data_IF_168728189548
#
_entry.id   IF_168728189548
#
_cell.length_a   1.000
_cell.length_b   1.000
_cell.length_c   1.000
_cell.angle_alpha   90.00
_cell.angle_beta   90.00
_cell.angle_gamma   90.00
#
_symmetry.space_group_name_H-M   'P 1'
#
loop_
_entity.id
_entity.type
_entity.pdbx_description
1 polymer ?
#
# COMPACT_ATOMS: atom_id res chain seq x y z
N UNK A 1 -44.17 -28.43 21.65
CA UNK A 1 -44.09 -27.05 20.64
C UNK A 1 -43.29 -25.59 21.52
N UNK A 2 -42.15 -25.80 21.10
CA UNK A 2 -41.17 -24.31 22.02
C UNK A 2 -40.08 -24.20 20.77
N UNK A 3 -39.83 -24.78 19.74
CA UNK A 3 -38.45 -25.06 19.32
C UNK A 3 -38.21 -23.61 18.37
N UNK A 4 -39.35 -22.87 17.69
CA UNK A 4 -39.26 -21.97 16.43
C UNK A 4 -38.79 -20.51 17.07
N UNK A 5 -38.65 -20.21 18.52
CA UNK A 5 -38.39 -19.20 18.67
C UNK A 5 -36.94 -19.22 19.16
N UNK A 6 -36.14 -20.58 18.90
CA UNK A 6 -34.39 -20.35 18.99
C UNK A 6 -33.72 -20.51 17.74
N UNK A 7 -34.50 -20.90 16.71
CA UNK A 7 -34.10 -20.64 15.13
C UNK A 7 -34.30 -19.49 14.99
N UNK A 8 -35.24 -18.84 14.97
CA UNK A 8 -35.46 -17.70 14.97
C UNK A 8 -34.62 -16.39 14.99
N UNK A 9 -34.21 -16.54 16.50
CA UNK A 9 -33.10 -15.60 17.19
C UNK A 9 -31.29 -16.21 16.58
N UNK A 10 -31.36 -17.56 16.60
CA UNK A 10 -30.22 -17.57 15.57
C UNK A 10 -29.89 -17.23 14.27
N UNK A 11 -30.82 -17.17 13.57
CA UNK A 11 -30.87 -16.27 12.14
C UNK A 11 -30.66 -14.95 11.75
N UNK A 12 -31.50 -14.58 13.31
CA UNK A 12 -31.13 -12.75 12.81
C UNK A 12 -29.84 -12.58 13.76
N UNK A 13 -29.04 -13.65 14.75
CA UNK A 13 -27.77 -13.29 14.89
C UNK A 13 -26.97 -13.33 13.77
N UNK A 14 -27.06 -14.49 12.71
CA UNK A 14 -26.45 -14.60 11.33
C UNK A 14 -26.64 -13.33 10.57
N UNK A 15 -27.87 -13.01 10.71
CA UNK A 15 -27.97 -11.82 9.50
C UNK A 15 -27.06 -10.52 10.27
N UNK A 16 -27.39 -10.22 11.27
CA UNK A 16 -26.67 -9.09 11.64
C UNK A 16 -25.21 -9.24 11.84
N UNK A 17 -24.55 -10.38 11.82
CA UNK A 17 -23.23 -10.71 11.68
C UNK A 17 -22.71 -10.99 10.53
N UNK A 18 -23.33 -10.69 9.35
CA UNK A 18 -23.16 -11.41 8.01
C UNK A 18 -23.62 -9.12 7.47
N UNK A 19 -23.89 -8.47 7.89
CA UNK A 19 -23.93 -7.01 7.62
C UNK A 19 -23.12 -6.39 8.10
N UNK A 20 -22.83 -6.65 9.36
CA UNK A 20 -21.46 -5.98 10.01
C UNK A 20 -20.24 -6.43 9.35
N UNK A 21 -20.10 -7.85 8.76
CA UNK A 21 -18.85 -8.39 7.82
C UNK A 21 -18.89 -7.70 6.83
N UNK A 22 -20.01 -7.58 6.31
CA UNK A 22 -20.62 -6.74 4.66
C UNK A 22 -19.88 -5.46 4.88
N UNK A 23 -20.19 -4.27 6.30
CA UNK A 23 -19.93 -2.87 6.20
C UNK A 23 -18.19 -3.05 6.35
N UNK A 24 -17.43 -4.02 6.95
CA UNK A 24 -16.23 -3.92 7.44
C UNK A 24 -15.85 -4.15 6.18
N UNK A 25 -15.80 -4.93 5.05
CA UNK A 25 -15.28 -5.47 3.93
C UNK A 25 -15.52 -4.25 3.18
N UNK A 26 -16.70 -3.61 3.12
CA UNK A 26 -16.45 -2.50 2.22
C UNK A 26 -15.77 -1.20 2.57
N UNK A 27 -15.64 -1.14 4.09
CA UNK A 27 -14.44 0.19 4.54
C UNK A 27 -13.07 -0.35 4.67
N UNK A 28 -12.56 -1.74 4.24
CA UNK A 28 -11.32 -2.11 3.84
C UNK A 28 -11.07 -1.81 2.32
N UNK A 29 -12.50 -2.28 1.55
CA UNK A 29 -11.74 -1.67 0.04
C UNK A 29 -12.15 -0.31 -0.44
N UNK A 30 -12.47 0.09 0.56
CA UNK A 30 -12.62 1.90 0.29
C UNK A 30 -11.65 2.73 0.53
N UNK A 31 -10.67 1.74 1.60
CA UNK A 31 -9.57 2.32 2.38
C UNK A 31 -8.39 1.84 1.34
N UNK A 32 -8.57 0.50 1.05
CA UNK A 32 -7.12 0.06 -0.18
C UNK A 32 -7.56 0.87 -1.95
N UNK A 33 -8.58 1.52 -2.17
CA UNK A 33 -8.45 2.23 -3.16
C UNK A 33 -8.46 3.63 -2.98
N UNK A 34 -8.30 4.41 -1.50
CA UNK A 34 -7.94 5.38 -1.19
C UNK A 34 -6.11 5.30 -1.42
N UNK A 35 -5.89 4.27 -0.87
CA UNK A 35 -4.21 4.31 -1.07
C UNK A 35 -3.91 4.14 -2.27
N UNK A 36 -4.77 3.32 -3.27
CA UNK A 36 -4.25 3.20 -4.78
C UNK A 36 -4.41 4.70 -5.43
N UNK A 37 -4.61 5.24 -4.74
CA UNK A 37 -5.70 6.90 -5.32
C UNK A 37 -4.09 7.72 -4.96
N UNK A 38 -3.73 7.65 -3.65
CA UNK A 38 -2.53 7.94 -2.99
C UNK A 38 -1.40 8.19 -3.84
N UNK A 39 -1.16 6.41 -4.29
CA UNK A 39 -0.10 5.79 -4.42
C UNK A 39 0.53 6.58 -5.90
N UNK A 40 -0.66 6.47 -6.81
CA UNK A 40 -0.89 7.18 -8.26
C UNK A 40 -0.46 8.88 -8.14
N UNK A 41 -0.91 9.49 -7.37
CA UNK A 41 -0.37 10.97 -6.42
C UNK A 41 0.48 10.92 -6.80
N UNK A 42 1.58 10.02 -5.66
CA UNK A 42 3.10 10.03 -5.51
C UNK A 42 3.56 9.88 -6.75
N UNK A 43 3.39 9.21 -7.52
CA UNK A 43 4.19 8.48 -8.88
C UNK A 43 4.33 9.78 -9.31
N UNK A 44 3.03 10.12 -9.79
CA UNK A 44 2.64 11.20 -10.93
C UNK A 44 3.68 12.71 -10.22
N UNK A 45 4.23 12.75 -9.27
CA UNK A 45 4.66 14.03 -8.45
C UNK A 45 6.00 13.68 -9.03
N UNK A 46 6.44 12.72 -8.20
CA UNK A 46 7.81 11.71 -8.59
C UNK A 46 8.16 11.89 -9.87
N UNK A 47 7.50 11.48 -10.80
CA UNK A 47 8.09 12.07 -12.38
C UNK A 47 8.06 13.44 -12.82
N UNK A 48 7.23 14.10 -12.79
CA UNK A 48 7.31 15.57 -12.48
C UNK A 48 8.33 16.22 -11.98
N UNK A 49 8.50 15.74 -10.90
CA UNK A 49 10.27 16.54 -10.16
C UNK A 49 11.21 15.87 -10.93
N UNK A 50 11.19 14.85 -11.35
CA UNK A 50 12.17 14.61 -11.88
C UNK A 50 12.10 15.15 -13.20
N UNK A 51 11.40 15.26 -14.14
CA UNK A 51 11.24 15.96 -15.22
C UNK A 51 11.44 16.95 -15.36
N UNK A 52 11.23 18.29 -14.25
CA UNK A 52 11.80 19.33 -14.12
C UNK A 52 13.19 19.69 -13.52
N UNK A 53 13.64 18.76 -12.83
CA UNK A 53 15.23 18.59 -12.27
C UNK A 53 15.95 18.42 -13.65
N UNK A 54 15.52 17.49 -14.93
CA UNK A 54 16.59 17.08 -15.59
C UNK A 54 16.01 18.28 -16.96
N UNK A 55 14.41 18.74 -16.91
CA UNK A 55 14.70 20.51 -17.69
C UNK A 55 15.46 21.67 -17.25
N UNK A 56 15.73 21.87 -15.98
CA UNK A 56 16.61 22.80 -15.24
C UNK A 56 18.29 22.32 -15.47
N UNK A 57 18.62 21.27 -15.44
CA UNK A 57 19.80 20.36 -15.26
C UNK A 57 20.05 21.29 -16.94
N UNK A 58 19.42 20.84 -18.26
CA UNK A 58 19.44 20.96 -19.82
C UNK A 58 19.66 22.35 -19.93
N UNK A 59 18.86 23.19 -19.15
CA UNK A 59 18.74 25.22 -19.42
C UNK A 59 20.24 24.89 -19.05
N UNK A 60 20.55 24.70 -17.49
CA UNK A 60 21.70 25.24 -16.86
C UNK A 60 22.98 25.40 -17.74
N UNK A 61 23.03 23.89 -18.66
CA UNK A 61 23.99 23.49 -19.22
C UNK A 61 24.38 24.09 -20.63
N UNK A 62 23.32 24.46 -21.24
CA UNK A 62 23.17 25.15 -22.21
C UNK A 62 23.51 26.70 -22.00
N UNK A 63 23.70 27.22 -20.54
CA UNK A 63 24.23 28.31 -20.39
C UNK A 63 25.44 28.69 -19.98
N UNK A 64 25.94 27.67 -19.04
CA UNK A 64 27.54 27.38 -18.49
C UNK A 64 27.55 25.98 -17.58
N UNK A 65 28.68 25.63 -18.18
CA UNK A 65 29.32 24.16 -17.61
C UNK A 65 29.67 24.11 -16.55
N UNK A 66 30.52 25.20 -16.19
CA UNK A 66 30.70 24.95 -14.76
C UNK A 66 29.64 24.91 -13.47
N UNK A 67 28.60 25.89 -13.69
CA UNK A 67 27.49 25.62 -12.76
C UNK A 67 27.27 24.25 -13.09
N UNK A 68 26.67 23.88 -13.96
CA UNK A 68 26.23 22.13 -14.08
C UNK A 68 27.09 21.52 -13.23
N UNK A 69 28.40 21.48 -13.18
CA UNK A 69 29.27 20.75 -12.96
C UNK A 69 29.72 20.67 -10.94
N UNK A 70 29.17 21.89 -10.85
CA UNK A 70 28.90 22.51 -9.48
C UNK A 70 27.91 21.83 -9.03
N UNK A 71 26.32 21.48 -9.67
CA UNK A 71 25.75 21.01 -9.48
C UNK A 71 24.86 19.53 -9.47
N UNK A 72 25.67 19.03 -10.10
CA UNK A 72 25.65 17.79 -10.54
C UNK A 72 27.00 16.87 -9.55
N UNK A 73 26.42 16.87 -8.08
CA UNK A 73 27.22 16.13 -6.97
C UNK A 73 26.45 14.75 -6.46
N UNK A 74 27.18 14.41 -5.51
CA UNK A 74 26.80 12.63 -5.37
C UNK A 74 25.71 12.81 -4.29
N UNK A 75 24.57 14.04 -3.50
CA UNK A 75 23.59 14.65 -2.90
C UNK A 75 22.94 14.25 -3.51
N UNK A 76 22.98 15.28 -4.83
CA UNK A 76 22.23 15.29 -5.68
C UNK A 76 21.62 14.39 -6.03
N UNK A 77 22.32 13.31 -6.70
CA UNK A 77 22.45 11.56 -7.11
C UNK A 77 21.73 11.02 -6.50
N UNK A 78 21.46 11.22 -4.87
CA UNK A 78 20.72 10.44 -3.66
C UNK A 78 19.81 11.39 -3.80
N UNK A 79 19.25 12.35 -4.10
CA UNK A 79 18.01 12.92 -4.37
C UNK A 79 17.25 12.69 -5.51
N UNK A 80 17.84 12.43 -6.91
CA UNK A 80 17.13 11.55 -7.52
C UNK A 80 16.87 10.39 -7.24
N UNK A 81 17.72 9.74 -7.26
CA UNK A 81 17.85 7.90 -7.05
C UNK A 81 16.26 8.06 -5.87
N UNK A 82 16.18 8.81 -5.13
CA UNK A 82 15.50 8.95 -4.20
C UNK A 82 14.08 8.79 -4.37
N UNK A 83 14.02 9.89 -5.43
CA UNK A 83 12.80 10.04 -6.48
C UNK A 83 12.47 9.16 -6.76
N UNK A 84 13.59 8.11 -7.65
CA UNK A 84 13.05 7.42 -8.69
C UNK A 84 12.52 5.88 -8.09
N UNK A 85 13.50 5.64 -6.32
CA UNK A 85 12.72 4.21 -5.81
C UNK A 85 11.33 4.35 -4.93
N UNK A 86 10.82 6.14 -5.09
CA UNK A 86 9.50 6.56 -4.48
C UNK A 86 8.38 6.29 -5.35
N UNK A 87 8.97 6.57 -6.78
CA UNK A 87 8.45 6.13 -7.82
C UNK A 87 7.93 4.53 -7.84
N UNK A 88 8.82 3.96 -7.93
CA UNK A 88 8.73 2.54 -8.35
C UNK A 88 7.95 2.03 -7.04
N UNK A 89 8.20 2.42 -5.94
CA UNK A 89 7.57 2.41 -4.57
C UNK A 89 5.96 2.73 -4.59
N UNK A 90 5.46 3.22 -5.21
CA UNK A 90 4.15 3.97 -5.26
C UNK A 90 3.87 3.55 -6.44
N UNK A 91 4.67 3.14 -7.89
CA UNK A 91 3.98 2.62 -8.71
C UNK A 91 3.93 1.35 -8.54
N UNK A 92 4.72 -0.10 -7.64
CA UNK A 92 4.39 -0.98 -7.15
C UNK A 92 3.51 -1.01 -6.17
N UNK A 93 2.61 -0.03 -5.24
CA UNK A 93 1.73 -0.08 -4.33
C UNK A 93 0.49 -0.31 -5.27
N UNK A 94 0.14 0.35 -6.40
CA UNK A 94 -0.54 0.22 -7.59
C UNK A 94 -1.22 -0.94 -7.89
N UNK A 95 0.33 -1.71 -8.34
CA UNK A 95 0.72 -2.97 -9.26
C UNK A 95 0.15 -3.82 -8.50
N UNK A 96 0.79 -3.84 -6.78
CA UNK A 96 0.11 -4.97 -5.81
C UNK A 96 -1.39 -5.44 -6.22
N UNK A 97 -1.73 -6.43 -6.66
CA UNK A 97 -3.35 -6.83 -7.08
C UNK A 97 -3.36 -7.65 -6.00
N UNK A 98 -4.79 -7.79 -5.81
CA UNK A 98 -5.19 -8.53 -5.41
C UNK A 98 -5.73 -8.01 -3.33
N UNK A 99 -7.31 -7.57 -3.74
CA UNK A 99 -8.32 -7.77 -2.90
C UNK A 99 -9.33 -8.58 -2.97
N UNK A 100 -9.56 -9.36 -1.77
CA UNK A 100 -10.89 -10.56 -2.13
C UNK A 100 -11.98 -9.73 -1.95
N UNK A 101 -12.91 -9.91 -2.71
CA UNK A 101 -14.09 -9.06 -2.92
C UNK A 101 -15.33 -10.27 -2.88
N UNK A 102 -15.90 -10.21 -2.22
CA UNK A 102 -17.44 -11.47 -1.79
C UNK A 102 -16.92 -12.43 -2.54
N UNK A 103 -18.28 -13.23 -2.62
CA UNK A 103 -18.48 -14.70 -3.27
C UNK A 103 -17.67 -14.69 -4.68
N UNK A 104 -16.84 -15.92 -5.32
CA UNK A 104 -16.76 -16.32 -6.27
C UNK A 104 -18.10 -16.54 -7.27
N UNK A 105 -18.37 -17.00 -8.48
CA UNK A 105 -19.15 -17.36 -9.38
C UNK A 105 -19.21 -19.57 -9.16
N UNK A 106 -18.46 -19.63 -8.88
CA UNK A 106 -18.21 -21.07 -8.83
C UNK A 106 -18.47 -21.36 -7.10
N UNK A 107 -18.44 -20.44 -6.40
CA UNK A 107 -19.03 -20.54 -4.62
C UNK A 107 -20.55 -20.75 -4.79
N UNK A 108 -20.49 -20.01 -5.64
CA UNK A 108 -22.23 -19.71 -5.74
C UNK A 108 -23.32 -20.53 -5.96
N UNK A 109 -22.49 -21.09 -7.21
CA UNK A 109 -23.19 -22.50 -8.08
C UNK A 109 -22.76 -23.98 -6.95
N UNK A 110 -21.84 -24.26 -6.18
CA UNK A 110 -21.68 -25.30 -5.13
C UNK A 110 -22.37 -24.81 -3.59
N UNK A 111 -22.73 -24.04 -3.56
CA UNK A 111 -23.75 -23.38 -2.68
C UNK A 111 -25.34 -23.50 -2.51
N UNK A 112 -25.95 -23.70 -3.90
CA UNK A 112 -27.04 -23.51 -4.07
C UNK A 112 -28.08 -24.35 -3.55
N UNK A 113 -28.09 -25.10 -3.16
CA UNK A 113 -28.46 -26.32 -2.27
C UNK A 113 -28.59 -26.27 -1.15
N UNK A 114 -27.48 -25.25 -0.38
CA UNK A 114 -27.95 -24.94 1.40
C UNK A 114 -28.99 -24.25 1.47
N UNK A 115 -29.14 -25.05 2.57
CA UNK A 115 -30.04 -24.16 3.34
C UNK A 115 -29.65 -22.38 4.48
N UNK A 116 -30.48 -21.85 4.28
CA UNK A 116 -30.28 -20.63 4.44
C UNK A 116 -29.40 -20.33 5.66
N UNK A 117 -29.56 -21.16 6.69
CA UNK A 117 -28.46 -20.95 7.67
C UNK A 117 -27.40 -21.38 7.64
N UNK A 118 -27.21 -22.59 6.88
CA UNK A 118 -26.01 -23.06 6.14
C UNK A 118 -25.22 -22.06 5.10
N UNK A 119 -25.78 -21.53 4.47
CA UNK A 119 -25.28 -20.26 3.47
C UNK A 119 -24.95 -19.11 4.35
N UNK A 120 -26.03 -18.92 5.13
CA UNK A 120 -25.05 -17.82 5.99
C UNK A 120 -24.11 -17.97 7.42
N UNK A 121 -23.92 -19.35 7.78
CA UNK A 121 -22.77 -19.78 8.28
C UNK A 121 -21.76 -19.72 7.57
N UNK A 122 -21.46 -20.49 6.29
CA UNK A 122 -20.25 -20.35 5.46
C UNK A 122 -19.92 -19.14 4.80
N UNK A 123 -21.13 -18.18 4.84
CA UNK A 123 -20.67 -16.75 4.24
C UNK A 123 -20.35 -15.80 5.04
N UNK A 124 -20.22 -15.98 6.36
CA UNK A 124 -19.78 -15.31 7.78
C UNK A 124 -18.10 -15.87 7.95
N UNK A 125 -17.88 -17.15 7.40
CA UNK A 125 -16.21 -17.74 7.73
C UNK A 125 -15.47 -17.19 6.57
N UNK A 126 -16.67 -17.05 5.16
CA UNK A 126 -16.14 -16.58 4.06
C UNK A 126 -15.45 -14.88 4.08
N UNK A 127 -16.46 -14.44 4.74
CA UNK A 127 -16.17 -12.73 5.34
C UNK A 127 -14.72 -13.11 6.30
N UNK A 128 -14.74 -13.70 7.30
CA UNK A 128 -13.73 -13.84 7.95
C UNK A 128 -12.45 -13.80 7.03
N UNK A 129 -12.35 -14.98 6.31
CA UNK A 129 -11.12 -14.92 5.31
C UNK A 129 -11.01 -13.86 4.55
N UNK A 130 -11.94 -13.40 3.74
CA UNK A 130 -11.35 -12.48 3.20
C UNK A 130 -10.84 -10.85 3.95
N UNK A 131 -11.12 -10.57 4.83
CA UNK A 131 -11.29 -9.95 5.57
C UNK A 131 -9.92 -9.85 6.37
N UNK A 132 -9.34 -10.79 6.68
CA UNK A 132 -7.95 -11.00 7.04
C UNK A 132 -6.95 -11.20 5.64
N UNK A 133 -7.33 -11.61 4.42
CA UNK A 133 -6.43 -10.82 3.21
C UNK A 133 -6.27 -9.91 2.80
N UNK A 134 -7.70 -9.10 3.15
CA UNK A 134 -7.47 -7.93 2.92
C UNK A 134 -6.35 -6.74 3.51
N UNK A 135 -6.83 -6.95 5.17
CA UNK A 135 -6.00 -6.56 6.21
C UNK A 135 -4.30 -6.58 5.86
N UNK A 136 -4.00 -7.90 5.64
CA UNK A 136 -2.77 -8.18 5.22
C UNK A 136 -2.40 -7.63 3.89
N UNK A 137 -2.91 -7.30 2.71
CA UNK A 137 -2.77 -6.48 1.22
C UNK A 137 -2.89 -4.77 2.36
N UNK A 138 -2.95 -4.49 2.76
CA UNK A 138 -3.41 -3.15 3.15
C UNK A 138 -2.33 -2.73 4.25
N UNK A 139 -1.79 -3.92 5.29
CA UNK A 139 -0.21 -3.41 5.78
C UNK A 139 0.67 -3.37 5.29
N UNK A 140 0.67 -4.16 3.77
CA UNK A 140 1.79 -3.83 2.75
C UNK A 140 1.61 -2.74 2.12
N UNK A 141 0.49 -2.55 1.24
CA UNK A 141 0.30 -0.97 0.31
C UNK A 141 0.92 0.24 1.53
N UNK A 142 0.39 0.24 2.32
CA UNK A 142 0.53 1.41 3.46
C UNK A 142 1.41 1.85 4.09
N UNK A 143 2.74 0.13 4.09
CA UNK A 143 3.89 0.50 4.10
C UNK A 143 4.96 0.99 3.06
N UNK A 144 4.59 0.77 1.47
CA UNK A 144 4.92 1.09 0.55
C UNK A 144 4.60 2.47 0.33
N UNK A 145 3.16 3.28 0.43
CA UNK A 145 3.01 4.42 0.66
C UNK A 145 3.95 4.85 1.44
N UNK A 146 3.67 4.69 2.62
CA UNK A 146 4.88 5.47 3.41
C UNK A 146 6.94 5.20 3.47
N UNK A 147 6.76 4.91 2.47
CA UNK A 147 8.11 4.37 2.08
C UNK A 147 8.36 5.73 1.05
N UNK A 148 7.13 5.46 0.06
CA UNK A 148 7.24 5.81 -1.44
C UNK A 148 7.17 8.00 -0.74
N UNK A 149 6.27 8.28 0.09
CA UNK A 149 6.08 9.73 0.74
C UNK A 149 7.94 9.65 1.22
N UNK A 150 8.48 9.41 2.28
CA UNK A 150 9.46 9.57 2.64
C UNK A 150 10.10 9.27 1.94
N UNK A 151 10.74 8.35 0.87
CA UNK A 151 11.44 8.53 -0.67
C UNK A 151 10.84 9.81 -0.81
N UNK A 152 9.80 10.96 -1.67
CA UNK A 152 9.98 12.16 -1.71
C UNK A 152 10.65 13.04 -1.37
N UNK A 153 10.19 12.82 0.13
CA UNK A 153 10.45 14.34 1.33
C UNK A 153 12.19 13.98 1.11
N UNK A 154 12.72 12.87 1.63
CA UNK A 154 14.07 12.67 1.43
C UNK A 154 14.45 13.20 -0.04
N UNK A 155 14.12 12.98 -1.09
CA UNK A 155 14.74 13.09 -2.56
C UNK A 155 14.75 14.48 -2.28
N UNK A 156 13.67 15.66 -2.04
CA UNK A 156 13.46 16.96 -1.84
C UNK A 156 14.71 17.27 -1.27
N UNK A 157 14.92 16.75 0.41
CA UNK A 157 15.54 17.38 1.30
C UNK A 157 17.42 17.21 0.33
N UNK A 158 17.43 15.93 0.16
CA UNK A 158 18.67 16.06 0.03
C UNK A 158 19.24 16.95 -1.74
N UNK A 159 18.16 16.85 -2.80
CA UNK A 159 18.32 18.04 -3.16
C UNK A 159 18.77 19.47 -2.82
N UNK A 160 17.69 20.00 -2.01
CA UNK A 160 18.14 21.07 -1.04
C UNK A 160 19.57 21.37 -0.30
N UNK A 161 19.99 20.16 0.21
CA UNK A 161 21.34 20.23 0.30
C UNK A 161 22.08 20.50 -0.32
N UNK A 162 22.13 19.58 -1.55
CA UNK A 162 23.00 19.00 -2.83
C UNK A 162 23.34 20.47 -3.36
N UNK A 163 22.58 21.09 -3.70
CA UNK A 163 21.97 22.59 -3.79
C UNK A 163 22.77 23.81 -3.04
N UNK A 164 22.72 23.44 -1.63
CA UNK A 164 23.11 24.63 -0.55
C UNK A 164 24.95 23.95 -0.79
N UNK A 165 25.26 22.96 -0.78
CA UNK A 165 26.43 22.75 -0.50
C UNK A 165 27.34 22.96 -1.67
N UNK A 166 26.81 22.69 -2.77
CA UNK A 166 27.58 23.30 -4.50
C UNK A 166 27.78 25.19 -4.13
N UNK A 167 26.27 26.08 -3.68
CA UNK A 167 26.53 27.63 -4.09
C UNK A 167 27.50 28.12 -2.61
N UNK A 168 27.33 26.78 -1.43
CA UNK A 168 27.76 27.99 0.28
C UNK A 168 29.27 27.05 0.17
N UNK A 169 29.40 25.73 0.00
CA UNK A 169 30.82 24.84 0.14
C UNK A 169 30.32 24.46 1.36
N UNK A 170 29.32 24.47 2.24
CA UNK A 170 28.80 23.99 3.19
C UNK A 170 27.77 22.64 3.22
N UNK A 171 28.41 21.93 3.62
CA UNK A 171 27.63 20.19 3.77
C UNK A 171 27.05 20.01 4.88
N UNK A 172 27.48 20.49 6.03
CA UNK A 172 27.10 19.51 7.32
C UNK A 172 26.02 19.69 8.30
N UNK A 173 26.06 21.35 8.08
CA UNK A 173 24.62 22.10 8.49
C UNK A 173 23.42 21.66 7.79
N UNK A 174 23.11 22.03 6.64
CA UNK A 174 22.11 21.12 5.88
C UNK A 174 21.51 19.96 5.93
N UNK A 175 22.68 19.08 5.48
CA UNK A 175 22.98 18.18 6.25
C UNK A 175 21.74 17.15 7.35
N UNK A 176 22.59 17.97 8.22
CA UNK A 176 22.26 17.72 9.85
C UNK A 176 20.51 17.48 10.21
N UNK A 177 19.61 18.98 9.44
CA UNK A 177 18.56 19.51 9.07
C UNK A 177 18.08 18.72 8.70
N UNK A 178 18.34 18.40 7.49
CA UNK A 178 17.27 17.20 6.52
C UNK A 178 17.09 15.78 7.18
N UNK A 179 18.05 15.61 7.88
CA UNK A 179 18.36 14.38 8.04
C UNK A 179 17.54 14.34 9.67
N UNK A 180 18.00 15.14 10.26
CA UNK A 180 16.92 15.32 11.28
C UNK A 180 14.74 15.50 11.19
N UNK A 181 14.79 16.35 10.03
CA UNK A 181 13.21 16.45 8.97
C UNK A 181 13.06 14.81 8.78
N UNK A 182 13.67 14.52 8.44
CA UNK A 182 13.66 12.57 7.58
C UNK A 182 13.31 12.05 8.73
N UNK A 183 13.92 12.05 9.89
CA UNK A 183 13.92 11.07 10.71
C UNK A 183 12.37 11.52 11.66
N UNK A 184 12.00 13.15 11.70
CA UNK A 184 10.60 13.20 12.60
C UNK A 184 9.95 12.89 11.35
N UNK A 185 9.89 13.26 10.49
CA UNK A 185 8.78 12.51 9.56
C UNK A 185 8.75 10.95 9.25
N UNK A 186 9.21 9.85 9.56
CA UNK A 186 9.22 8.54 9.78
C UNK A 186 8.83 8.19 11.26
N UNK A 187 8.88 9.18 12.34
CA UNK A 187 8.71 8.74 13.40
C UNK A 187 7.07 9.26 13.50
N UNK A 188 6.60 10.45 13.10
CA UNK A 188 5.21 10.66 12.85
C UNK A 188 4.53 9.56 12.02
N UNK A 189 5.08 9.34 10.79
CA UNK A 189 4.17 8.49 9.64
C UNK A 189 4.32 6.69 10.48
N UNK A 190 4.77 6.70 11.69
CA UNK A 190 4.24 5.42 12.46
C UNK A 190 5.21 4.13 11.59
N UNK A 191 6.75 4.45 10.77
CA UNK A 191 7.25 3.71 10.13
C UNK A 191 7.68 2.35 11.20
N UNK A 192 8.66 2.64 12.19
CA UNK A 192 8.83 2.45 13.15
C UNK A 192 7.90 0.95 13.66
N UNK A 193 6.60 1.31 13.88
CA UNK A 193 5.47 0.32 14.14
C UNK A 193 5.22 -0.07 12.83
N UNK A 194 5.06 0.01 11.80
CA UNK A 194 5.20 -0.62 10.44
C UNK A 194 6.10 -1.54 10.35
N UNK A 195 7.16 -1.55 10.39
CA UNK A 195 8.57 -2.15 10.59
C UNK A 195 8.46 -3.53 11.58
N UNK A 196 7.88 -3.32 12.59
CA UNK A 196 7.60 -4.41 13.51
C UNK A 196 6.73 -5.01 13.47
N UNK A 197 5.64 -4.60 13.06
CA UNK A 197 4.55 -5.54 12.57
C UNK A 197 4.87 -6.25 11.24
N UNK A 198 5.59 -6.41 10.50
CA UNK A 198 6.10 -6.92 9.39
C UNK A 198 7.04 -7.83 9.27
N UNK A 199 8.23 -7.67 10.38
CA UNK A 199 9.19 -8.59 10.86
C UNK A 199 8.76 -9.51 12.61
N UNK A 200 7.32 -9.24 12.94
CA UNK A 200 7.27 -9.83 13.73
C UNK A 200 6.29 -10.97 13.07
N UNK A 201 5.65 -10.84 12.11
CA UNK A 201 4.56 -11.93 11.15
C UNK A 201 5.81 -12.80 10.32
N UNK A 202 7.16 -12.59 10.51
CA UNK A 202 8.34 -13.62 9.66
C UNK A 202 8.59 -14.62 10.91
N UNK A 203 8.66 -14.25 11.92
CA UNK A 203 9.22 -15.43 13.03
C UNK A 203 8.09 -16.25 13.35
N UNK A 204 6.50 -15.85 13.59
CA UNK A 204 5.81 -17.31 13.56
C UNK A 204 5.19 -17.71 12.91
N UNK A 205 5.44 -17.95 11.39
CA UNK A 205 5.46 -18.39 10.37
C UNK A 205 6.46 -19.34 9.41
N UNK A 206 7.70 -18.76 9.70
CA UNK A 206 8.48 -20.11 9.13
C UNK A 206 8.65 -21.03 9.77
N UNK A 207 7.57 -21.98 10.89
CA UNK A 207 7.51 -23.06 11.16
C UNK A 207 6.00 -24.04 10.91
N UNK A 208 5.61 -23.15 10.20
CA UNK A 208 4.02 -23.81 9.66
C UNK A 208 3.51 -23.34 8.29
N UNK A 209 4.96 -23.04 7.10
CA UNK A 209 4.44 -22.90 5.76
C UNK A 209 4.41 -24.38 4.98
N UNK A 210 3.28 -25.36 5.99
CA UNK A 210 3.13 -26.63 5.29
C UNK A 210 2.39 -26.13 3.81
N UNK A 211 2.61 -26.62 3.05
CA UNK A 211 2.10 -26.21 1.30
C UNK A 211 0.65 -26.96 1.29
N UNK A 212 0.28 -27.38 2.41
CA UNK A 212 -0.98 -28.62 2.40
C UNK A 212 -2.35 -27.87 3.03
N UNK A 213 -2.52 -26.34 3.14
CA UNK A 213 -3.83 -25.45 2.42
C UNK A 213 -4.50 -25.47 1.59
N UNK A 214 -4.07 -25.72 0.76
CA UNK A 214 -4.76 -25.62 -0.79
C UNK A 214 -5.84 -26.70 -1.37
N UNK A 215 -6.57 -27.42 -0.37
CA UNK A 215 -7.37 -27.85 -0.62
C UNK A 215 -8.84 -27.84 0.00
N UNK A 216 -9.28 -26.84 -0.60
CA UNK A 216 -10.79 -26.33 -0.88
C UNK A 216 -11.36 -24.84 -0.77
N UNK A 217 -12.79 -24.79 -1.56
CA UNK A 217 -12.51 -23.82 -2.83
C UNK A 217 -12.24 -22.03 -2.30
N UNK A 218 -11.16 -22.11 -2.08
CA UNK A 218 -11.39 -20.39 -2.24
C UNK A 218 -11.87 -19.44 -3.27
N UNK A 219 -12.81 -19.15 -2.32
CA UNK A 219 -13.74 -18.79 -3.74
C UNK A 219 -14.09 -17.47 -3.25
N UNK A 220 -13.01 -16.59 -3.03
CA UNK A 220 -13.26 -15.30 -2.99
C UNK A 220 -13.37 -14.34 -4.51
N UNK A 221 -13.93 -13.64 -5.15
CA UNK A 221 -13.68 -13.04 -6.35
C UNK A 221 -12.20 -12.26 -6.44
N UNK A 222 -11.15 -12.71 -6.86
CA UNK A 222 -9.92 -11.92 -6.96
C UNK A 222 -10.32 -10.44 -7.73
N UNK A 223 -10.96 -9.35 -8.01
CA UNK A 223 -10.62 -8.23 -8.46
C UNK A 223 -9.03 -7.89 -8.82
N UNK A 224 -8.57 -8.08 -10.17
CA UNK A 224 -7.88 -7.63 -10.67
C UNK A 224 -8.32 -6.30 -11.11
N UNK A 225 -7.92 -4.89 -10.72
CA UNK A 225 -7.62 -3.52 -10.93
C UNK A 225 -6.66 -2.90 -11.83
N UNK A 226 -6.24 -3.56 -13.27
CA UNK A 226 -5.59 -3.45 -14.09
C UNK A 226 -5.79 -3.84 -15.70
N UNK A 227 -7.27 -3.81 -15.83
CA UNK A 227 -7.65 -4.33 -16.92
C UNK A 227 -9.48 -3.51 -16.74
N UNK A 228 -9.19 -1.91 -17.09
CA UNK A 228 -10.09 -1.58 -17.52
C UNK A 228 -9.93 -1.25 -19.19
N UNK A 229 -11.35 -2.17 -19.43
CA UNK A 229 -11.51 -2.69 -20.64
C UNK A 229 -12.71 -1.46 -20.75
N UNK A 230 -11.97 -0.49 -21.80
CA UNK A 230 -12.70 0.69 -21.84
C UNK A 230 -13.89 -0.13 -23.30
N UNK A 231 -15.11 -0.21 -23.05
CA UNK A 231 -15.99 -0.20 -24.34
C UNK A 231 -15.47 1.29 -25.10
#
# INVERSE_FOLDING_TARGET
MSDGGTDDAEMETLRIARDEARVALERQLSTLDDIDSKALSVFRLNIALVGLLLSALSFAGASDMATVTALVNPVVGVGVASFVLSATAAGLTYTISGYQVGVGPDALENTADLSEQAFLQWLLVSYGDWLRYNEQTNVRKALLVTLSVLGTVGGALALAVGTVSALTGRFLGPAVVALAVLVTAAGVAGLPSQLRRLLGESGVDAEGISLQSFEMPMAGQRTFTGRDRRK
#
